data_IF_531358343602
#
_entry.id   IF_531358343602
#
_cell.length_a   1.000
_cell.length_b   1.000
_cell.length_c   1.000
_cell.angle_alpha   90.00
_cell.angle_beta   90.00
_cell.angle_gamma   90.00
#
_symmetry.space_group_name_H-M   'P 1'
#
loop_
_entity.id
_entity.type
_entity.pdbx_description
1 polymer ?
#
# COMPACT_ATOMS: atom_id res chain seq x y z
N UNK A 1 43.86 44.87 1.83
CA UNK A 1 44.06 43.89 2.60
C UNK A 1 43.58 44.28 3.81
N UNK A 2 42.17 43.89 4.96
CA UNK A 2 40.79 42.84 4.29
C UNK A 2 39.86 43.18 4.35
N UNK A 3 38.91 42.99 3.48
CA UNK A 3 38.16 43.34 4.00
C UNK A 3 37.11 42.03 2.64
N UNK A 4 37.66 40.64 3.16
CA UNK A 4 37.15 39.25 2.35
C UNK A 4 36.56 38.75 3.01
N UNK A 5 36.26 38.68 4.12
CA UNK A 5 35.70 37.56 5.58
C UNK A 5 33.96 37.92 5.93
N UNK A 6 33.52 38.73 5.45
CA UNK A 6 31.88 38.42 5.70
C UNK A 6 31.03 37.96 4.90
N UNK A 7 31.12 38.33 3.10
CA UNK A 7 30.26 38.04 2.11
C UNK A 7 30.79 36.22 1.64
N UNK A 8 31.83 35.55 2.47
CA UNK A 8 31.83 33.88 2.28
C UNK A 8 30.84 33.33 2.96
N UNK A 9 30.67 34.21 4.41
CA UNK A 9 30.27 33.34 5.49
C UNK A 9 28.79 33.07 5.52
N UNK A 10 28.12 34.23 4.57
CA UNK A 10 26.60 34.57 4.35
C UNK A 10 26.19 33.82 3.13
N UNK A 11 27.06 32.67 2.52
CA UNK A 11 27.03 32.04 1.26
C UNK A 11 27.20 30.69 1.80
N UNK A 12 27.58 30.33 3.27
CA UNK A 12 27.49 28.84 3.99
C UNK A 12 26.22 29.10 4.72
N UNK A 13 25.58 30.18 4.77
CA UNK A 13 24.13 29.42 5.70
C UNK A 13 22.71 29.37 4.22
N UNK A 14 23.81 29.61 2.81
CA UNK A 14 22.51 28.76 2.39
C UNK A 14 22.07 27.85 1.84
N UNK A 15 22.99 27.01 2.38
CA UNK A 15 23.10 25.51 2.02
C UNK A 15 22.27 24.76 3.36
N UNK A 16 21.44 25.64 4.40
CA UNK A 16 20.59 25.03 5.16
C UNK A 16 19.54 24.81 4.68
N UNK A 17 18.91 24.39 3.49
CA UNK A 17 18.07 24.59 2.57
C UNK A 17 17.22 22.89 3.35
N UNK A 18 16.71 23.42 4.60
CA UNK A 18 15.68 22.79 5.35
C UNK A 18 15.89 20.89 5.37
N UNK A 19 16.11 20.44 6.54
CA UNK A 19 16.38 19.14 6.74
C UNK A 19 14.80 18.58 6.61
N UNK A 20 13.75 19.04 6.17
CA UNK A 20 12.65 18.90 5.57
C UNK A 20 12.61 18.67 3.89
N UNK A 21 13.38 19.05 3.52
CA UNK A 21 13.34 18.71 1.65
C UNK A 21 14.36 17.72 1.44
N UNK A 22 15.22 17.35 2.37
CA UNK A 22 15.91 15.81 2.57
C UNK A 22 14.73 14.60 2.81
N UNK A 23 14.41 15.17 4.14
CA UNK A 23 13.79 14.06 4.48
C UNK A 23 12.23 13.66 3.54
N UNK A 24 11.99 14.56 2.57
CA UNK A 24 10.66 14.63 1.69
C UNK A 24 11.35 14.34 -0.14
N UNK A 25 12.63 14.30 0.09
CA UNK A 25 13.47 13.29 -0.78
C UNK A 25 13.59 12.01 -0.59
N UNK A 26 13.45 11.43 0.76
CA UNK A 26 13.51 10.40 0.75
C UNK A 26 12.40 9.53 1.03
N UNK A 27 11.19 10.33 1.52
CA UNK A 27 9.79 10.24 1.35
C UNK A 27 8.91 9.88 0.18
N UNK A 28 9.84 9.87 -1.35
CA UNK A 28 9.24 9.99 -2.60
C UNK A 28 8.30 10.35 -2.54
N UNK A 29 7.35 10.79 -4.16
CA UNK A 29 6.26 11.28 -4.01
C UNK A 29 5.08 10.84 -3.26
N UNK A 30 4.35 11.98 -2.99
CA UNK A 30 2.70 11.17 -2.82
C UNK A 30 1.89 12.01 -3.77
N UNK A 31 1.28 10.98 -4.45
CA UNK A 31 -0.03 11.37 -5.46
C UNK A 31 -1.35 12.14 -5.19
N UNK A 32 -2.07 12.58 -6.13
CA UNK A 32 -3.23 13.54 -5.36
C UNK A 32 -4.27 12.04 -4.63
N UNK A 33 -5.23 12.56 -3.89
CA UNK A 33 -6.42 11.94 -3.47
C UNK A 33 -6.71 10.62 -4.21
N UNK A 34 -6.36 9.37 -3.83
CA UNK A 34 -7.38 8.30 -4.48
C UNK A 34 -8.97 7.86 -3.62
N UNK A 35 -9.77 8.57 -4.26
CA UNK A 35 -11.06 8.25 -3.24
C UNK A 35 -12.20 6.76 -3.77
N UNK A 36 -12.81 7.01 -3.86
CA UNK A 36 -13.84 5.80 -4.52
C UNK A 36 -14.32 6.28 -6.07
N UNK A 37 -14.75 7.18 -6.17
CA UNK A 37 -14.88 7.45 -7.41
C UNK A 37 -13.55 7.57 -8.07
N UNK A 38 -12.58 8.19 -7.90
CA UNK A 38 -11.13 7.71 -8.62
C UNK A 38 -10.84 5.88 -8.91
N UNK A 39 -11.32 5.14 -7.94
CA UNK A 39 -11.63 3.46 -7.96
C UNK A 39 -12.63 3.11 -9.50
N UNK A 40 -13.94 4.10 -8.99
CA UNK A 40 -14.73 3.24 -10.07
C UNK A 40 -14.38 4.05 -11.74
N UNK A 41 -13.53 5.04 -11.60
CA UNK A 41 -13.60 5.62 -13.10
C UNK A 41 -12.51 4.50 -13.29
N UNK A 42 -11.57 3.95 -12.58
CA UNK A 42 -10.75 2.67 -13.76
C UNK A 42 -11.18 1.85 -14.58
N UNK A 43 -10.04 1.36 -15.55
CA UNK A 43 -10.44 0.32 -16.75
C UNK A 43 -10.09 -0.99 -15.72
N UNK A 44 -10.61 -1.98 -14.78
CA UNK A 44 -9.99 -3.21 -14.38
C UNK A 44 -10.16 -4.27 -15.39
N UNK A 45 -9.18 -4.50 -16.53
CA UNK A 45 -9.51 -5.31 -17.38
C UNK A 45 -7.87 -6.21 -17.28
N UNK A 46 -7.50 -6.55 -16.15
CA UNK A 46 -6.31 -7.36 -15.72
C UNK A 46 -7.38 -8.31 -15.17
N UNK A 47 -6.41 -9.57 -14.95
CA UNK A 47 -7.38 -10.71 -14.34
C UNK A 47 -5.39 -11.65 -13.35
N UNK A 48 -5.93 -11.09 -12.08
CA UNK A 48 -4.35 -12.49 -11.61
C UNK A 48 -4.11 -13.86 -11.96
N UNK A 49 -3.73 -14.31 -11.97
CA UNK A 49 -4.07 -16.28 -12.57
C UNK A 49 -4.46 -16.58 -11.37
N UNK A 50 -4.04 -16.96 -10.52
CA UNK A 50 -4.99 -17.67 -9.28
C UNK A 50 -5.92 -17.28 -9.05
N UNK A 51 -6.47 -16.21 -8.08
CA UNK A 51 -7.96 -15.78 -7.54
C UNK A 51 -8.64 -15.13 -8.45
N UNK A 52 -8.00 -15.17 -10.00
CA UNK A 52 -8.57 -14.14 -10.31
C UNK A 52 -9.06 -12.41 -10.20
N UNK A 53 -8.94 -12.29 -9.53
CA UNK A 53 -8.81 -10.68 -9.16
C UNK A 53 -8.85 -10.01 -9.92
N UNK A 54 -9.74 -8.90 -9.90
CA UNK A 54 -9.86 -7.56 -11.04
C UNK A 54 -9.06 -6.97 -10.93
N UNK A 55 -8.04 -6.39 -11.77
CA UNK A 55 -6.76 -5.00 -11.59
C UNK A 55 -6.79 -4.24 -12.72
N UNK A 56 -6.53 -2.62 -11.90
CA UNK A 56 -6.26 -1.54 -13.10
C UNK A 56 -4.86 -1.71 -12.73
N UNK A 57 -4.01 -1.14 -13.37
CA UNK A 57 -2.57 -0.63 -13.10
C UNK A 57 -2.07 0.55 -13.60
N UNK A 58 -1.85 1.54 -13.01
CA UNK A 58 -1.98 2.98 -13.38
C UNK A 58 -1.03 3.02 -14.38
N UNK A 59 -0.49 3.60 -15.71
CA UNK A 59 0.64 3.52 -16.40
C UNK A 59 1.96 4.00 -15.98
N UNK A 60 1.98 5.01 -14.76
CA UNK A 60 3.23 5.23 -13.92
C UNK A 60 4.05 3.92 -12.68
N UNK A 61 3.54 3.01 -12.86
CA UNK A 61 4.08 1.95 -12.14
C UNK A 61 4.75 0.99 -13.26
N UNK A 62 6.34 1.01 -12.58
CA UNK A 62 7.19 0.57 -13.47
C UNK A 62 7.70 -0.86 -13.39
N UNK A 63 7.32 -2.01 -12.25
CA UNK A 63 6.79 -2.93 -12.16
C UNK A 63 6.36 -3.33 -13.85
N UNK A 64 6.52 -4.88 -14.17
CA UNK A 64 6.18 -5.26 -15.06
C UNK A 64 4.64 -6.31 -14.58
N UNK A 65 3.67 -6.27 -15.64
CA UNK A 65 2.23 -6.51 -15.28
C UNK A 65 2.06 -8.07 -14.86
N UNK A 66 2.97 -8.30 -15.54
CA UNK A 66 3.11 -9.87 -14.54
C UNK A 66 3.04 -10.20 -13.74
N UNK A 67 4.50 -9.84 -13.28
CA UNK A 67 4.74 -9.35 -12.02
C UNK A 67 3.93 -8.78 -10.87
N UNK A 68 3.29 -7.80 -11.17
CA UNK A 68 2.50 -7.18 -10.33
C UNK A 68 1.32 -8.38 -9.97
N UNK A 69 0.88 -8.81 -10.72
CA UNK A 69 -0.20 -9.93 -11.08
C UNK A 69 0.10 -11.24 -10.03
N UNK A 70 0.90 -11.63 -10.39
CA UNK A 70 1.75 -12.64 -9.93
C UNK A 70 1.63 -12.48 -8.26
N UNK A 71 2.38 -11.29 -7.62
CA UNK A 71 2.20 -10.65 -6.63
C UNK A 71 1.33 -10.53 -5.65
N UNK A 72 -0.07 -9.95 -6.21
CA UNK A 72 -0.96 -10.11 -5.93
C UNK A 72 -1.46 -11.23 -5.18
N UNK A 73 -2.29 -12.04 -6.43
CA UNK A 73 -1.90 -13.71 -5.44
C UNK A 73 -0.82 -14.46 -4.85
N UNK A 74 0.21 -14.25 -5.09
CA UNK A 74 0.81 -14.96 -3.84
C UNK A 74 0.99 -14.48 -2.52
N UNK A 75 0.92 -13.03 -2.47
CA UNK A 75 0.78 -12.54 -1.43
C UNK A 75 -0.71 -12.59 -0.73
N UNK A 76 -2.28 -12.36 -1.27
CA UNK A 76 -3.38 -12.99 -1.19
C UNK A 76 -3.03 -14.91 -0.74
N UNK A 77 -2.42 -15.82 -1.05
CA UNK A 77 -2.04 -16.89 -0.61
C UNK A 77 -1.74 -16.72 0.53
N UNK A 78 -0.40 -16.58 0.82
CA UNK A 78 -0.01 -16.30 2.17
C UNK A 78 -0.65 -15.95 3.18
N UNK A 79 -1.63 -14.74 3.15
CA UNK A 79 -1.98 -14.16 4.03
C UNK A 79 -3.04 -15.01 4.87
N UNK A 80 -4.17 -15.37 3.46
CA UNK A 80 -5.23 -16.26 3.90
C UNK A 80 -4.43 -17.78 4.59
N UNK A 81 -3.40 -18.34 3.86
CA UNK A 81 -2.81 -19.71 4.35
C UNK A 81 -2.53 -19.29 6.36
N UNK A 82 -1.92 -17.91 6.41
CA UNK A 82 -1.65 -17.91 7.74
C UNK A 82 -3.06 -17.70 8.44
N UNK A 83 -3.64 -16.76 7.91
CA UNK A 83 -5.05 -16.44 9.42
C UNK A 83 -6.19 -17.02 9.74
N UNK A 84 -5.99 -18.12 8.60
CA UNK A 84 -7.30 -18.98 8.02
C UNK A 84 -6.71 -20.91 8.28
N UNK A 85 -5.57 -20.97 7.63
CA UNK A 85 -4.52 -22.15 7.86
C UNK A 85 -5.34 -22.92 6.21
N UNK A 86 -6.33 -22.02 5.38
CA UNK A 86 -6.80 -22.66 4.36
C UNK A 86 -6.70 -21.44 3.46
N UNK A 87 -6.30 -21.55 2.02
CA UNK A 87 -5.42 -20.57 0.32
C UNK A 87 -7.15 -20.53 -0.20
N UNK A 88 -7.88 -22.15 0.36
CA UNK A 88 -9.10 -22.13 -0.62
C UNK A 88 -10.36 -21.15 -0.05
N UNK A 89 -10.09 -20.52 1.02
CA UNK A 89 -11.55 -19.37 1.13
C UNK A 89 -11.83 -18.41 0.12
N UNK A 90 -10.64 -18.10 -0.48
CA UNK A 90 -10.48 -17.00 -2.02
C UNK A 90 -11.37 -17.41 -2.61
N UNK A 91 -11.66 -18.61 -2.95
CA UNK A 91 -12.67 -19.04 -4.31
C UNK A 91 -13.98 -19.03 -4.09
N UNK A 92 -14.24 -18.77 -2.91
CA UNK A 92 -15.67 -18.72 -2.59
C UNK A 92 -16.05 -17.57 -1.33
N UNK A 93 -17.60 -17.84 -1.20
CA UNK A 93 -18.45 -17.05 -0.30
C UNK A 93 -17.34 -17.27 1.09
N UNK A 94 -17.13 -16.40 1.88
CA UNK A 94 -16.83 -16.80 3.01
C UNK A 94 -17.46 -15.79 4.26
N UNK A 95 -17.67 -16.76 4.98
CA UNK A 95 -18.38 -15.85 6.30
C UNK A 95 -18.20 -15.63 7.43
N UNK A 96 -17.78 -14.38 7.75
CA UNK A 96 -17.16 -13.97 9.46
C UNK A 96 -17.88 -14.51 10.41
N UNK A 97 -17.07 -14.36 11.83
CA UNK A 97 -17.80 -14.65 13.06
C UNK A 97 -19.07 -13.65 13.04
N UNK A 98 -19.34 -12.27 12.98
CA UNK A 98 -20.22 -11.46 12.83
C UNK A 98 -21.55 -11.55 11.76
N UNK A 99 -21.06 -12.70 10.61
CA UNK A 99 -22.01 -13.21 9.91
C UNK A 99 -22.05 -11.96 8.30
N UNK A 100 -20.80 -11.33 8.21
CA UNK A 100 -20.47 -10.78 7.29
C UNK A 100 -20.10 -11.59 6.11
N UNK A 101 -20.68 -11.65 4.92
CA UNK A 101 -20.23 -12.54 3.73
C UNK A 101 -19.24 -11.74 3.04
N UNK A 102 -18.00 -12.14 3.12
CA UNK A 102 -16.83 -11.81 2.06
C UNK A 102 -16.90 -12.53 0.65
N UNK A 103 -16.71 -12.24 -0.20
CA UNK A 103 -16.93 -12.21 -1.68
C UNK A 103 -15.60 -13.23 -1.91
N UNK A 104 -15.45 -14.15 -2.77
CA UNK A 104 -14.51 -14.89 -3.39
C UNK A 104 -13.81 -13.40 -4.43
N UNK A 105 -12.11 -13.80 -4.22
CA UNK A 105 -11.24 -12.82 -4.24
C UNK A 105 -11.10 -12.48 -6.08
N UNK A 106 -11.95 -13.26 -7.22
CA UNK A 106 -12.26 -13.03 -8.32
C UNK A 106 -13.41 -11.45 -8.48
N UNK A 107 -14.21 -11.20 -7.17
CA UNK A 107 -14.74 -10.05 -7.48
C UNK A 107 -13.68 -8.85 -6.81
N UNK A 108 -13.24 -9.43 -6.05
CA UNK A 108 -12.45 -8.07 -5.65
C UNK A 108 -11.53 -7.29 -6.31
N UNK A 109 -11.98 -6.01 -6.33
CA UNK A 109 -11.05 -4.80 -7.74
C UNK A 109 -9.35 -4.37 -7.14
N UNK A 110 -8.82 -4.26 -7.51
CA UNK A 110 -7.58 -3.47 -7.25
C UNK A 110 -6.97 -2.62 -8.13
N UNK A 111 -7.14 -1.65 -7.51
CA UNK A 111 -5.91 -0.19 -8.36
C UNK A 111 -4.62 -0.31 -7.91
N UNK A 112 -3.52 -0.40 -8.98
CA UNK A 112 -2.07 -0.74 -8.48
C UNK A 112 -1.53 0.51 -9.17
N UNK A 113 -0.80 1.78 -7.78
CA UNK A 113 -0.37 3.17 -8.60
C UNK A 113 0.84 3.04 -7.97
N UNK A 114 1.33 4.10 -8.79
CA UNK A 114 3.30 4.03 -8.54
C UNK A 114 3.70 4.36 -6.77
N UNK A 115 2.78 5.41 -6.66
CA UNK A 115 3.14 6.50 -5.55
C UNK A 115 2.26 5.96 -3.99
N UNK A 116 2.91 6.72 -3.28
CA UNK A 116 2.03 6.69 -2.38
C UNK A 116 0.98 7.81 -2.33
N UNK A 117 -0.24 7.57 -1.79
CA UNK A 117 -1.37 8.77 -2.21
C UNK A 117 -1.93 9.30 -1.33
N UNK A 118 -2.68 10.58 -1.14
CA UNK A 118 -3.35 11.00 -0.16
C UNK A 118 -5.08 10.27 0.02
N UNK A 119 -5.52 10.13 1.13
CA UNK A 119 -6.38 8.65 1.64
C UNK A 119 -7.08 9.57 2.82
N UNK A 120 -8.24 9.24 2.78
CA UNK A 120 -9.81 9.67 3.80
C UNK A 120 -9.10 7.97 5.14
N UNK A 121 -8.29 7.84 5.28
CA UNK A 121 -8.26 6.70 6.31
C UNK A 121 -8.40 7.35 7.68
N UNK A 122 -8.75 6.65 8.83
CA UNK A 122 -9.18 6.80 10.26
C UNK A 122 -7.70 7.49 11.05
N UNK A 123 -6.50 7.28 10.60
CA UNK A 123 -5.18 7.34 11.32
C UNK A 123 -4.48 8.08 10.51
N UNK A 124 -4.41 8.33 9.04
CA UNK A 124 -3.75 9.03 8.66
C UNK A 124 -4.13 9.57 7.27
N UNK A 125 -3.76 10.51 7.00
CA UNK A 125 -3.80 11.58 5.67
C UNK A 125 -3.22 11.20 4.54
N UNK A 126 -2.43 10.13 4.70
CA UNK A 126 -1.53 9.26 2.96
C UNK A 126 -1.04 8.14 3.56
N UNK A 127 -1.54 7.53 2.25
CA UNK A 127 -2.02 6.25 2.46
C UNK A 127 -0.64 5.19 1.66
N UNK A 128 0.18 4.07 1.89
CA UNK A 128 0.41 2.85 0.75
C UNK A 128 -0.41 2.07 -0.16
N UNK A 129 -1.91 1.88 1.03
CA UNK A 129 -2.69 1.49 0.58
C UNK A 129 -3.84 1.38 1.10
N UNK A 130 -5.17 1.39 0.41
CA UNK A 130 -6.09 1.66 1.66
C UNK A 130 -7.65 0.21 0.62
N UNK A 131 -8.35 -0.30 1.70
CA UNK A 131 -9.48 -0.80 1.52
C UNK A 131 -10.99 0.54 1.81
N UNK A 132 -11.63 0.22 0.47
CA UNK A 132 -12.81 0.44 0.32
C UNK A 132 -14.11 0.10 0.31
N UNK A 133 -14.57 -0.50 1.60
CA UNK A 133 -15.19 -1.20 2.05
C UNK A 133 -16.59 -0.78 1.01
N UNK A 134 -17.03 0.13 1.16
CA UNK A 134 -18.65 -0.18 0.46
C UNK A 134 -18.81 -0.50 -1.24
N UNK A 135 -17.28 -0.43 -1.41
CA UNK A 135 -17.38 -1.35 -2.79
C UNK A 135 -16.33 -2.36 -3.16
N UNK A 136 -15.62 -2.52 -2.17
CA UNK A 136 -15.24 -3.94 -2.15
C UNK A 136 -13.57 -3.89 -3.28
N UNK A 137 -12.66 -2.80 -2.91
CA UNK A 137 -12.33 -2.04 -3.84
C UNK A 137 -10.57 -1.75 -2.97
N UNK A 138 -9.60 -2.33 -3.45
CA UNK A 138 -7.70 -1.93 -2.72
C UNK A 138 -7.67 -1.02 -3.82
N UNK A 139 -6.63 0.16 -2.94
CA UNK A 139 -6.17 0.73 -4.20
C UNK A 139 -4.29 0.38 -3.88
N UNK A 140 -3.49 0.38 -3.61
CA UNK A 140 -2.35 -0.17 -3.48
C UNK A 140 -1.14 0.21 -4.15
N UNK A 141 0.60 1.33 -3.56
CA UNK A 141 0.95 1.61 -4.20
C UNK A 141 2.10 0.59 -4.43
N UNK A 142 2.79 0.17 -5.50
CA UNK A 142 3.92 -0.17 -5.95
C UNK A 142 5.22 -0.61 -5.15
N UNK A 143 5.79 0.99 -4.70
CA UNK A 143 6.90 1.42 -3.96
C UNK A 143 6.28 1.13 -2.01
N UNK A 144 5.17 0.86 -1.65
CA UNK A 144 4.64 1.04 -0.38
C UNK A 144 5.39 2.06 0.44
N UNK A 145 5.93 1.67 1.27
CA UNK A 145 6.69 2.62 2.24
C UNK A 145 7.79 2.24 1.84
N UNK A 146 9.20 3.37 1.93
CA UNK A 146 10.56 2.96 1.63
C UNK A 146 10.88 2.08 2.40
N UNK A 147 11.97 0.77 1.93
CA UNK A 147 12.80 0.05 2.97
C UNK A 147 11.76 -1.27 3.29
N UNK A 148 10.58 -1.31 2.89
CA UNK A 148 9.66 -2.25 3.38
C UNK A 148 9.19 -3.16 1.95
N UNK A 149 9.45 -3.20 0.96
CA UNK A 149 9.59 -4.43 -0.08
C UNK A 149 8.42 -3.45 -1.12
N UNK A 150 8.17 -3.86 -2.55
CA UNK A 150 6.87 -3.78 -3.03
C UNK A 150 5.77 -4.47 -2.46
N UNK A 151 4.52 -3.68 -2.55
CA UNK A 151 3.26 -3.83 -2.10
C UNK A 151 3.26 -4.19 -0.77
N UNK A 152 4.29 -3.10 0.40
CA UNK A 152 4.44 -3.92 1.75
C UNK A 152 2.53 -3.97 2.78
N UNK A 153 2.12 -3.32 2.21
CA UNK A 153 0.59 -3.36 2.95
C UNK A 153 -0.55 -4.01 2.16
N UNK A 154 -0.37 -4.56 1.38
CA UNK A 154 -1.79 -5.43 0.75
C UNK A 154 -1.87 -6.32 1.83
N UNK A 155 -1.59 -7.22 2.30
CA UNK A 155 -1.69 -8.17 3.67
C UNK A 155 -2.60 -7.43 4.44
N UNK A 156 -2.51 -6.14 4.55
CA UNK A 156 -2.98 -5.43 5.52
C UNK A 156 -4.27 -4.73 5.19
N UNK A 157 -3.91 -4.43 4.13
CA UNK A 157 -5.82 -3.93 3.29
C UNK A 157 -6.41 -5.62 2.99
N UNK A 158 -5.99 -6.63 2.60
CA UNK A 158 -6.62 -7.44 2.59
C UNK A 158 -6.91 -8.24 3.94
N UNK A 159 -6.39 -7.95 5.30
CA UNK A 159 -7.06 -8.06 6.17
C UNK A 159 -8.63 -7.25 6.50
N UNK A 160 -8.41 -5.79 5.83
CA UNK A 160 -9.37 -5.33 6.01
C UNK A 160 -10.94 -6.15 5.36
N UNK A 161 -10.90 -6.24 4.11
CA UNK A 161 -11.47 -7.34 3.68
C UNK A 161 -12.32 -7.69 4.21
N UNK A 162 -10.98 -9.29 5.05
CA UNK A 162 -11.98 -10.30 5.91
C UNK A 162 -11.77 -9.77 7.94
N UNK A 163 -12.23 -8.66 7.84
CA UNK A 163 -12.75 -8.56 9.25
C UNK A 163 -11.63 -7.48 9.83
N UNK A 164 -10.76 -7.05 9.90
CA UNK A 164 -9.56 -6.11 10.51
C UNK A 164 -10.81 -4.61 10.27
N UNK A 165 -11.01 -4.24 11.49
CA UNK A 165 -11.94 -2.92 11.41
C UNK A 165 -11.05 -2.05 11.00
N UNK A 166 -11.75 -0.93 10.54
CA UNK A 166 -11.03 0.21 9.94
C UNK A 166 -10.54 1.35 11.28
N UNK A 167 -10.39 1.13 12.25
CA UNK A 167 -10.43 1.82 13.44
C UNK A 167 -9.47 1.44 14.51
N UNK A 168 -8.79 0.13 13.55
CA UNK A 168 -7.94 -1.23 14.16
C UNK A 168 -7.91 -1.83 15.18
N UNK A 169 -9.50 -1.72 15.91
CA UNK A 169 -9.88 -1.90 17.24
C UNK A 169 -9.42 -3.49 17.84
N UNK A 170 -9.25 -4.31 16.22
CA UNK A 170 -9.06 -5.63 16.55
C UNK A 170 -7.74 -5.94 16.01
N UNK A 171 -7.05 -5.00 15.40
CA UNK A 171 -5.52 -5.23 14.90
C UNK A 171 -4.60 -6.35 15.73
N UNK A 172 -4.76 -7.01 16.85
CA UNK A 172 -4.19 -8.22 17.63
C UNK A 172 -4.72 -9.20 16.68
N UNK A 173 -5.40 -9.47 15.92
CA UNK A 173 -6.24 -10.91 15.70
C UNK A 173 -5.41 -11.13 14.35
N UNK A 174 -4.83 -9.99 13.75
CA UNK A 174 -4.39 -9.81 12.23
C UNK A 174 -2.93 -9.87 12.34
N UNK A 175 -2.51 -9.64 13.29
CA UNK A 175 -0.83 -9.21 13.03
C UNK A 175 0.14 -9.88 13.37
N UNK A 176 -0.26 -11.14 13.62
CA UNK A 176 0.21 -11.80 12.83
C UNK A 176 0.78 -12.25 11.20
N UNK A 177 -0.46 -12.17 10.46
CA UNK A 177 -0.19 -12.49 9.32
C UNK A 177 -0.21 -10.90 8.45
N UNK A 178 -0.77 -10.16 8.83
CA UNK A 178 -1.17 -9.08 8.70
C UNK A 178 -0.14 -8.02 8.25
N UNK A 179 0.74 -7.90 9.35
CA UNK A 179 2.17 -7.42 9.54
C UNK A 179 2.89 -6.77 8.03
N UNK A 180 3.22 -5.71 7.75
CA UNK A 180 3.90 -5.90 6.62
C UNK A 180 5.60 -6.31 6.77
N UNK A 181 5.78 -7.28 5.80
CA UNK A 181 7.39 -7.52 5.72
C UNK A 181 8.04 -6.14 6.44
N UNK A 182 9.43 -6.69 7.45
CA UNK A 182 10.18 -5.87 7.99
C UNK A 182 10.54 -4.68 6.94
N UNK A 183 9.97 -3.69 7.33
CA UNK A 183 10.51 -2.45 7.17
C UNK A 183 12.07 -2.16 7.92
N UNK A 184 12.99 -2.52 7.37
CA UNK A 184 14.25 -2.81 7.97
C UNK A 184 14.52 -1.66 7.07
N UNK A 185 14.85 -0.39 7.87
CA UNK A 185 15.62 0.69 6.43
C UNK A 185 17.32 -0.06 6.85
N UNK A 186 17.93 -0.92 5.68
CA UNK A 186 18.66 -1.70 6.50
C UNK A 186 19.64 -0.36 6.54
N UNK A 187 20.65 -1.18 7.33
CA UNK A 187 21.49 -0.14 8.13
C UNK A 187 22.51 0.34 7.08
N UNK A 188 21.70 1.67 6.63
CA UNK A 188 22.19 3.03 5.38
C UNK A 188 23.84 3.42 6.16
N UNK A 189 23.77 2.71 7.32
CA UNK A 189 25.40 3.16 7.95
C UNK A 189 26.18 1.61 8.50
N UNK A 190 26.01 0.40 7.26
CA UNK A 190 27.06 -0.63 7.39
C UNK A 190 27.93 -0.42 6.53
#
# INVERSE_FOLDING_TARGET
>A
MRRFSLVLATLLISTLYSCDSVEDFFRGPVDPLIDEQTIESQDFNLTTPNYGMQVAIDSGVTAGTQHVLDLLDNRAEEFLNCQFGDPQIGFEDFMLDDGTVVPPLSQLRVYVVPNRFECEAEDRSVCGGIYFFDIDAIAISEGGFEGCGEFSVWKHELAHRYGLAADHSNQSDFNACSKSQTCDPGNIFD
#
